data_IF_480790321833
#
_entry.id   IF_480790321833
#
_cell.length_a   1.000
_cell.length_b   1.000
_cell.length_c   1.000
_cell.angle_alpha   90.00
_cell.angle_beta   90.00
_cell.angle_gamma   90.00
#
_symmetry.space_group_name_H-M   'P 1'
#
loop_
_entity.id
_entity.type
_entity.pdbx_description
1 polymer ?
#
# COMPACT_ATOMS: atom_id res chain seq x y z
N UNK A 1 -35.14 -21.18 35.00
CA UNK A 1 -34.76 -20.34 36.03
C UNK A 1 -33.84 -19.08 34.86
N UNK A 2 -34.44 -18.77 34.46
CA UNK A 2 -34.14 -17.53 34.07
C UNK A 2 -32.91 -16.46 34.12
N UNK A 3 -31.73 -16.12 33.31
CA UNK A 3 -30.76 -14.73 34.22
C UNK A 3 -31.10 -14.25 33.32
N UNK A 4 -31.54 -12.55 33.34
CA UNK A 4 -31.75 -11.52 32.72
C UNK A 4 -30.20 -11.07 32.56
N UNK A 5 -30.50 -10.60 30.96
CA UNK A 5 -29.44 -9.09 30.67
C UNK A 5 -28.82 -8.10 31.42
N UNK A 6 -27.93 -7.55 31.37
CA UNK A 6 -27.71 -6.19 31.74
C UNK A 6 -26.22 -5.88 32.13
N UNK A 7 -25.12 -5.72 31.59
CA UNK A 7 -24.77 -3.51 31.69
C UNK A 7 -23.57 -3.93 30.90
N UNK A 8 -23.10 -2.89 29.92
CA UNK A 8 -22.85 -2.31 29.68
C UNK A 8 -21.95 -1.02 30.69
N UNK A 9 -20.44 -1.48 30.79
CA UNK A 9 -19.91 0.08 31.28
C UNK A 9 -18.79 0.00 30.52
N UNK A 10 -18.49 1.35 29.96
CA UNK A 10 -17.39 2.23 29.04
C UNK A 10 -15.90 2.22 30.30
N UNK A 11 -15.16 2.14 29.14
CA UNK A 11 -13.58 2.26 29.61
C UNK A 11 -13.20 4.14 30.50
N UNK A 12 -11.87 4.27 31.02
CA UNK A 12 -11.46 4.82 30.22
C UNK A 12 -9.70 4.40 30.50
N UNK A 13 -9.00 4.75 29.33
CA UNK A 13 -7.65 5.08 28.98
C UNK A 13 -6.45 4.45 29.60
N UNK A 14 -6.08 3.76 29.09
CA UNK A 14 -5.03 3.33 29.62
C UNK A 14 -3.52 3.63 29.07
N UNK A 15 -3.52 5.15 28.80
CA UNK A 15 -2.08 5.50 27.96
C UNK A 15 -1.57 7.01 29.17
N UNK A 16 -2.08 6.79 29.87
CA UNK A 16 -1.54 8.15 30.99
C UNK A 16 -0.23 7.80 31.79
N UNK A 17 0.58 6.80 31.51
CA UNK A 17 1.59 6.37 32.13
C UNK A 17 3.01 6.82 31.35
N UNK A 18 3.18 7.65 30.87
CA UNK A 18 4.60 8.43 30.85
C UNK A 18 4.63 9.62 31.62
N UNK A 19 5.21 9.92 32.36
CA UNK A 19 5.49 10.92 33.10
C UNK A 19 6.66 10.53 34.28
N UNK A 20 7.85 10.64 33.83
CA UNK A 20 9.02 11.00 34.57
C UNK A 20 9.99 10.54 34.26
N UNK A 21 11.02 11.91 33.31
CA UNK A 21 12.55 11.90 33.12
C UNK A 21 13.18 11.36 32.60
N UNK A 22 14.35 12.85 31.96
CA UNK A 22 15.13 13.71 32.21
C UNK A 22 14.96 14.83 31.76
N UNK A 23 15.76 15.88 32.77
CA UNK A 23 15.55 17.24 32.58
C UNK A 23 15.92 17.89 31.01
N UNK A 24 16.11 18.66 30.43
CA UNK A 24 17.11 19.34 29.65
C UNK A 24 17.96 20.35 30.14
N UNK A 25 19.08 20.22 29.48
CA UNK A 25 20.50 21.21 30.34
C UNK A 25 20.36 22.14 30.01
N UNK A 26 20.42 23.45 30.52
CA UNK A 26 20.71 24.51 29.88
C UNK A 26 21.78 25.21 28.92
N UNK A 27 21.03 26.45 28.07
CA UNK A 27 21.93 26.75 27.14
C UNK A 27 23.40 27.56 26.83
N UNK A 28 23.99 26.79 27.68
CA UNK A 28 25.49 27.85 27.81
C UNK A 28 26.60 26.74 27.81
N UNK A 29 26.71 25.58 26.72
CA UNK A 29 27.80 25.01 26.93
C UNK A 29 27.81 24.15 25.24
N UNK A 30 28.25 24.76 24.14
CA UNK A 30 28.40 24.19 23.48
C UNK A 30 29.26 24.71 22.28
N UNK A 31 30.23 24.44 22.39
CA UNK A 31 31.37 25.18 21.46
C UNK A 31 31.07 25.27 20.01
N UNK A 32 31.62 25.48 19.20
CA UNK A 32 31.19 25.75 17.54
C UNK A 32 31.63 24.19 17.23
N UNK A 33 30.83 23.12 17.29
CA UNK A 33 30.88 22.08 16.44
C UNK A 33 30.99 22.44 15.40
N UNK A 34 31.81 22.85 13.96
CA UNK A 34 32.03 23.23 12.77
C UNK A 34 31.61 21.74 12.55
N UNK A 35 30.45 21.82 11.48
CA UNK A 35 29.60 20.63 10.62
C UNK A 35 30.86 20.88 9.87
N UNK A 36 31.85 19.82 9.50
CA UNK A 36 32.63 19.60 8.44
C UNK A 36 31.69 19.22 7.22
N UNK A 37 31.52 20.82 6.57
CA UNK A 37 30.68 20.75 4.71
C UNK A 37 31.90 19.80 3.96
N UNK A 38 31.74 18.84 4.20
CA UNK A 38 32.27 18.14 2.96
C UNK A 38 31.50 17.96 2.27
N UNK A 39 32.02 18.56 1.04
CA UNK A 39 31.64 17.52 -0.39
C UNK A 39 29.83 17.86 -1.46
N UNK A 40 30.57 19.29 -2.32
CA UNK A 40 29.67 19.57 -3.63
C UNK A 40 28.47 19.16 -3.45
N UNK A 41 28.03 20.41 -4.50
CA UNK A 41 26.47 20.13 -4.85
C UNK A 41 25.87 18.26 -5.22
N UNK A 42 24.80 18.13 -4.12
CA UNK A 42 24.43 16.84 -4.44
C UNK A 42 23.75 16.09 -6.40
N UNK A 43 24.12 15.59 -6.64
CA UNK A 43 23.76 15.06 -7.60
C UNK A 43 21.92 15.22 -7.24
N UNK A 44 21.00 15.54 -8.50
CA UNK A 44 19.49 16.04 -8.15
C UNK A 44 18.88 14.53 -8.21
N UNK A 45 18.58 14.49 -7.44
CA UNK A 45 17.53 13.16 -7.41
C UNK A 45 17.23 13.08 -8.60
N UNK A 46 16.96 11.87 -9.40
CA UNK A 46 16.09 11.55 -10.90
C UNK A 46 15.12 11.36 -10.75
N UNK A 47 14.08 12.45 -11.66
CA UNK A 47 13.15 12.67 -11.53
C UNK A 47 12.28 11.40 -11.27
N UNK A 48 11.75 11.64 -10.69
CA UNK A 48 11.04 10.49 -9.69
C UNK A 48 9.22 10.11 -11.20
N UNK A 49 9.52 9.21 -11.54
CA UNK A 49 8.43 9.15 -12.41
C UNK A 49 7.43 9.06 -11.80
N UNK A 50 6.36 9.69 -12.93
CA UNK A 50 5.21 9.83 -11.62
C UNK A 50 4.08 8.99 -11.85
N UNK A 51 4.14 8.11 -11.44
CA UNK A 51 3.07 6.70 -11.14
C UNK A 51 2.15 7.36 -10.87
N UNK A 52 0.77 7.24 -11.75
CA UNK A 52 -0.53 7.59 -11.51
C UNK A 52 -0.97 6.31 -11.07
N UNK A 53 -2.11 6.45 -9.89
CA UNK A 53 -2.77 5.62 -9.04
C UNK A 53 -4.21 5.53 -9.95
N UNK A 54 -4.54 3.93 -10.11
CA UNK A 54 -6.11 3.62 -10.86
C UNK A 54 -6.40 2.66 -9.98
N UNK A 55 -7.54 2.62 -9.06
CA UNK A 55 -8.31 2.23 -8.33
C UNK A 55 -9.61 1.51 -9.12
N UNK A 56 -10.08 0.41 -8.56
CA UNK A 56 -10.96 -0.35 -9.18
C UNK A 56 -11.95 -1.26 -8.49
N UNK A 57 -13.46 -1.29 -8.36
CA UNK A 57 -14.23 -1.45 -7.49
C UNK A 57 -14.57 -2.82 -8.27
N UNK A 58 -14.04 -3.94 -7.23
CA UNK A 58 -14.44 -5.46 -7.49
C UNK A 58 -15.21 -6.20 -6.86
N UNK A 59 -16.55 -6.70 -6.99
CA UNK A 59 -17.09 -7.25 -6.02
C UNK A 59 -16.48 -8.04 -5.01
N UNK A 60 -16.62 -8.80 -4.33
CA UNK A 60 -16.07 -9.16 -3.03
C UNK A 60 -16.08 -10.91 -3.65
N UNK A 61 -16.86 -11.63 -4.43
CA UNK A 61 -16.57 -12.61 -4.90
C UNK A 61 -15.38 -12.96 -6.50
N UNK A 62 -15.52 -11.81 -7.14
CA UNK A 62 -14.19 -11.46 -8.26
C UNK A 62 -13.01 -11.37 -7.77
N UNK A 63 -12.89 -10.59 -6.54
CA UNK A 63 -11.90 -10.83 -5.61
C UNK A 63 -11.08 -11.57 -5.21
N UNK A 64 -11.86 -12.65 -4.68
CA UNK A 64 -11.42 -13.78 -3.78
C UNK A 64 -11.09 -14.55 -5.13
N UNK A 65 -11.70 -14.74 -6.23
CA UNK A 65 -11.32 -15.44 -7.35
C UNK A 65 -9.83 -15.03 -8.13
N UNK A 66 -9.89 -13.29 -8.25
CA UNK A 66 -8.61 -13.25 -8.05
C UNK A 66 -7.54 -13.81 -7.27
N UNK A 67 -7.55 -13.48 -5.91
CA UNK A 67 -6.61 -14.20 -5.02
C UNK A 67 -6.10 -15.58 -5.02
N UNK A 68 -7.28 -16.35 -5.33
CA UNK A 68 -7.37 -17.75 -5.71
C UNK A 68 -6.11 -17.98 -7.08
N UNK A 69 -6.68 -17.88 -8.11
CA UNK A 69 -5.90 -17.79 -9.48
C UNK A 69 -4.60 -16.88 -9.14
N UNK A 70 -4.22 -15.80 -8.56
CA UNK A 70 -2.68 -15.43 -8.05
C UNK A 70 -2.20 -16.42 -7.77
N UNK A 71 -2.43 -17.72 -6.44
CA UNK A 71 -1.45 -18.49 -5.69
C UNK A 71 -1.42 -19.58 -6.91
N UNK A 72 -2.39 -19.88 -7.71
CA UNK A 72 -2.42 -20.99 -8.38
C UNK A 72 -1.07 -20.41 -9.61
N UNK A 73 -1.28 -19.02 -10.01
CA UNK A 73 -0.21 -18.64 -10.97
C UNK A 73 1.04 -18.29 -10.60
N UNK A 74 1.09 -18.16 -9.29
CA UNK A 74 2.46 -17.99 -8.65
C UNK A 74 3.31 -19.26 -8.60
N UNK A 75 2.59 -20.48 -8.30
CA UNK A 75 3.04 -21.93 -8.10
C UNK A 75 3.31 -22.41 -9.45
N UNK A 76 2.67 -21.94 -10.55
CA UNK A 76 3.20 -22.32 -12.09
C UNK A 76 4.47 -21.60 -12.59
N UNK A 77 4.12 -20.62 -12.48
CA UNK A 77 5.67 -20.05 -12.46
C UNK A 77 6.91 -19.91 -11.57
N UNK A 78 6.58 -20.83 -10.43
CA UNK A 78 7.20 -20.51 -9.52
C UNK A 78 7.99 -19.89 -9.39
N UNK A 79 7.21 -18.62 -8.60
CA UNK A 79 7.78 -17.39 -7.95
C UNK A 79 6.61 -17.29 -6.25
N UNK A 80 7.18 -16.53 -5.55
CA UNK A 80 6.68 -16.48 -3.83
C UNK A 80 5.59 -15.97 -4.18
N UNK A 81 4.87 -15.08 -4.78
CA UNK A 81 4.15 -14.59 -4.94
C UNK A 81 3.26 -13.96 -5.95
N UNK A 82 2.25 -13.72 -6.59
CA UNK A 82 1.90 -12.95 -7.98
C UNK A 82 1.14 -11.76 -7.31
N UNK A 83 1.64 -10.48 -7.52
CA UNK A 83 0.80 -9.22 -6.58
C UNK A 83 -0.65 -9.02 -7.31
N UNK A 84 -1.80 -8.08 -7.24
CA UNK A 84 -2.69 -7.57 -8.02
C UNK A 84 -2.41 -6.58 -8.82
N UNK A 85 -1.01 -5.95 -8.28
CA UNK A 85 -0.54 -4.97 -9.22
C UNK A 85 0.19 -5.61 -10.52
N UNK A 86 0.95 -6.29 -10.27
CA UNK A 86 1.60 -7.21 -11.23
C UNK A 86 0.47 -7.35 -12.55
N UNK A 87 -0.56 -8.47 -12.18
CA UNK A 87 -1.61 -8.61 -12.73
C UNK A 87 -2.48 -7.71 -13.41
N UNK A 88 -2.59 -6.72 -12.73
CA UNK A 88 -3.01 -5.26 -13.35
C UNK A 88 -2.07 -4.74 -14.77
N UNK A 89 -0.83 -4.53 -14.26
CA UNK A 89 -0.04 -4.23 -15.43
C UNK A 89 -0.19 -4.75 -16.17
N UNK A 90 0.01 -6.18 -16.04
CA UNK A 90 0.59 -7.09 -17.14
C UNK A 90 -0.83 -7.04 -18.31
N UNK A 91 -1.91 -7.06 -17.89
CA UNK A 91 -3.24 -7.33 -18.65
C UNK A 91 -3.52 -5.72 -19.45
N UNK A 92 -2.96 -4.40 -18.77
CA UNK A 92 -3.18 -3.15 -19.28
C UNK A 92 -1.72 -3.08 -20.25
N UNK A 93 -0.83 -4.02 -20.24
CA UNK A 93 0.06 -3.94 -21.56
C UNK A 93 -0.40 -4.55 -22.40
N UNK A 94 -0.70 -5.83 -22.00
CA UNK A 94 -1.34 -6.69 -23.51
C UNK A 94 -2.49 -6.16 -23.85
N UNK A 95 -3.35 -5.54 -23.19
CA UNK A 95 -4.16 -4.60 -23.75
C UNK A 95 -3.77 -3.54 -24.89
N UNK A 96 -2.65 -3.12 -24.61
CA UNK A 96 -2.30 -1.82 -25.20
C UNK A 96 -1.70 -2.12 -26.83
N UNK A 97 -1.08 -3.90 -26.62
CA UNK A 97 0.09 -4.20 -27.21
C UNK A 97 -0.31 -5.16 -28.04
N UNK A 98 -1.66 -5.89 -27.82
CA UNK A 98 -2.59 -6.72 -28.57
C UNK A 98 -4.24 -6.29 -29.26
N UNK A 99 -4.12 -6.13 -30.52
CA UNK A 99 -4.96 -5.60 -31.04
C UNK A 99 -6.14 -6.33 -30.78
N UNK A 100 -6.02 -7.91 -30.14
CA UNK A 100 -7.33 -9.17 -30.04
C UNK A 100 -7.73 -8.72 -29.22
N UNK A 101 -6.93 -8.70 -28.50
CA UNK A 101 -7.37 -8.30 -26.46
C UNK A 101 -8.33 -7.03 -26.20
N UNK A 102 -7.56 -5.98 -27.09
CA UNK A 102 -8.19 -4.52 -27.13
C UNK A 102 -9.78 -4.83 -27.46
N UNK A 103 -10.19 -5.55 -29.29
CA UNK A 103 -11.46 -5.90 -29.66
C UNK A 103 -12.26 -6.51 -28.90
N UNK A 104 -12.06 -7.83 -28.07
CA UNK A 104 -12.33 -8.80 -27.34
C UNK A 104 -13.11 -7.72 -25.90
N UNK A 105 -12.05 -7.31 -25.16
CA UNK A 105 -12.70 -6.22 -24.14
C UNK A 105 -13.19 -4.96 -25.01
N UNK A 106 -13.09 -4.52 -25.55
CA UNK A 106 -14.66 -3.55 -26.10
C UNK A 106 -15.85 -3.99 -26.47
N UNK A 107 -15.66 -5.55 -26.72
CA UNK A 107 -17.06 -6.15 -27.32
C UNK A 107 -17.49 -6.52 -25.96
N UNK A 108 -16.72 -6.96 -25.20
CA UNK A 108 -17.45 -7.05 -23.63
C UNK A 108 -17.62 -5.67 -22.85
N UNK A 109 -17.23 -4.78 -23.13
CA UNK A 109 -17.87 -3.40 -22.93
C UNK A 109 -18.79 -3.21 -23.10
N UNK A 110 -19.33 -3.33 -24.71
CA UNK A 110 -20.99 -3.48 -25.39
C UNK A 110 -21.39 -4.00 -24.70
N UNK A 111 -21.36 -5.23 -24.60
CA UNK A 111 -22.59 -5.91 -24.11
C UNK A 111 -22.97 -5.69 -22.87
N UNK A 112 -21.98 -5.44 -21.45
CA UNK A 112 -23.09 -4.42 -20.83
C UNK A 112 -23.40 -3.52 -20.70
N UNK A 113 -23.35 -2.57 -21.56
CA UNK A 113 -23.91 -1.45 -21.93
C UNK A 113 -25.22 -1.21 -22.19
#
# INVERSE_FOLDING_TARGET
MSITSGRSDSGPNRFSRYAAGPTPPGPEQTGPTQRLSRLGPAPAPPARDRRTRRTVDLPLATHRALDVWQRDAADRIGVARVTGQEVLTALIDQLLTDPKLSTQITRAIQARR
#
